data_IF_907203687879
#
_entry.id   IF_907203687879
#
_cell.length_a   1.000
_cell.length_b   1.000
_cell.length_c   1.000
_cell.angle_alpha   90.00
_cell.angle_beta   90.00
_cell.angle_gamma   90.00
#
_symmetry.space_group_name_H-M   'P 1'
#
loop_
_entity.id
_entity.type
_entity.pdbx_description
1 polymer ?
#
# COMPACT_ATOMS: atom_id res chain seq x y z
N UNK A 1 -23.49 5.86 13.39
CA UNK A 1 -23.49 5.20 11.93
C UNK A 1 -24.58 5.65 10.71
N UNK A 2 -25.19 5.54 11.38
CA UNK A 2 -26.36 6.63 10.32
C UNK A 2 -26.55 7.70 9.61
N UNK A 3 -25.69 8.75 10.08
CA UNK A 3 -25.22 10.08 9.47
C UNK A 3 -23.90 9.86 8.88
N UNK A 4 -22.80 8.70 9.50
CA UNK A 4 -21.45 8.45 8.36
C UNK A 4 -22.04 7.81 6.95
N UNK A 5 -23.56 6.90 6.75
CA UNK A 5 -23.98 6.45 6.16
C UNK A 5 -24.86 6.92 5.24
N UNK A 6 -25.53 8.00 5.82
CA UNK A 6 -26.05 8.79 5.08
C UNK A 6 -25.18 9.52 3.58
N UNK A 7 -24.34 9.93 4.53
CA UNK A 7 -23.05 10.54 3.76
C UNK A 7 -22.13 10.12 3.05
N UNK A 8 -22.31 8.90 2.84
CA UNK A 8 -21.17 7.41 1.79
C UNK A 8 -22.44 7.42 0.93
N UNK A 9 -23.84 7.24 1.11
CA UNK A 9 -24.66 7.19 0.10
C UNK A 9 -24.98 8.74 -0.62
N UNK A 10 -25.47 9.18 -0.21
CA UNK A 10 -24.74 10.99 -1.14
C UNK A 10 -23.26 11.02 -1.93
N UNK A 11 -22.49 10.61 -1.60
CA UNK A 11 -21.20 10.72 -1.71
C UNK A 11 -21.19 9.70 -3.22
N UNK A 12 -21.83 8.87 -2.94
CA UNK A 12 -21.92 7.70 -4.29
C UNK A 12 -22.91 8.30 -5.38
N UNK A 13 -24.00 8.74 -5.24
CA UNK A 13 -24.87 9.50 -5.76
C UNK A 13 -24.48 10.88 -6.84
N UNK A 14 -23.29 11.17 -6.25
CA UNK A 14 -22.73 12.80 -6.85
C UNK A 14 -21.45 11.86 -7.27
N UNK A 15 -20.64 10.59 -7.11
CA UNK A 15 -19.76 9.98 -8.06
C UNK A 15 -20.21 9.44 -9.27
N UNK A 16 -21.29 9.06 -9.39
CA UNK A 16 -22.23 8.74 -10.54
C UNK A 16 -22.47 9.43 -11.32
N UNK A 17 -22.91 10.58 -10.70
CA UNK A 17 -23.15 12.33 -11.78
C UNK A 17 -21.93 12.43 -12.02
N UNK A 18 -20.57 12.39 -11.22
CA UNK A 18 -19.20 12.74 -12.15
C UNK A 18 -18.78 12.11 -13.15
N UNK A 19 -19.17 10.66 -13.04
CA UNK A 19 -18.77 9.63 -14.22
C UNK A 19 -19.80 10.11 -15.28
N UNK A 20 -20.33 9.87 -15.67
CA UNK A 20 -21.33 11.01 -16.32
C UNK A 20 -21.38 12.23 -17.05
N UNK A 21 -20.16 12.92 -16.71
CA UNK A 21 -19.38 14.31 -16.98
C UNK A 21 -18.66 13.90 -17.79
N UNK A 22 -18.93 14.49 -19.47
CA UNK A 22 -18.08 14.59 -20.39
C UNK A 22 -16.55 15.33 -20.20
N UNK A 23 -16.55 16.38 -18.94
CA UNK A 23 -15.67 16.80 -18.74
C UNK A 23 -14.18 15.51 -18.24
N UNK A 24 -15.03 14.96 -16.91
CA UNK A 24 -13.91 14.04 -16.32
C UNK A 24 -13.80 13.02 -16.97
N UNK A 25 -14.69 12.48 -18.33
CA UNK A 25 -14.38 11.27 -19.36
C UNK A 25 -12.85 11.64 -20.06
N UNK A 26 -13.10 12.80 -20.05
CA UNK A 26 -11.86 13.54 -21.01
C UNK A 26 -10.56 14.06 -19.93
N UNK A 27 -10.21 13.12 -19.31
CA UNK A 27 -9.10 13.26 -18.29
C UNK A 27 -9.06 12.08 -17.39
N UNK A 28 -8.23 11.45 -18.11
CA UNK A 28 -8.18 9.56 -17.71
C UNK A 28 -7.84 9.80 -15.87
N UNK A 29 -7.35 10.90 -15.09
CA UNK A 29 -6.38 10.57 -14.17
C UNK A 29 -7.63 10.77 -13.21
N UNK A 30 -8.17 11.65 -12.96
CA UNK A 30 -9.23 12.13 -12.55
C UNK A 30 -10.50 10.91 -12.76
N UNK A 31 -10.82 10.56 -14.20
CA UNK A 31 -11.43 9.54 -14.05
C UNK A 31 -11.29 8.18 -13.02
N UNK A 32 -10.06 8.12 -13.21
CA UNK A 32 -9.36 6.71 -12.39
C UNK A 32 -9.75 6.50 -10.99
N UNK A 33 -9.14 8.12 -10.56
CA UNK A 33 -9.75 8.23 -9.01
C UNK A 33 -10.96 8.29 -8.95
N UNK A 34 -11.66 9.22 -9.45
CA UNK A 34 -13.66 8.73 -9.15
C UNK A 34 -14.03 7.21 -9.18
N UNK A 35 -13.40 6.56 -10.49
CA UNK A 35 -14.46 5.49 -10.49
C UNK A 35 -13.77 4.73 -9.33
N UNK A 36 -12.47 4.49 -8.82
CA UNK A 36 -11.86 4.27 -7.94
C UNK A 36 -13.01 4.20 -6.53
N UNK A 37 -13.24 5.79 -6.22
CA UNK A 37 -13.49 5.69 -5.21
C UNK A 37 -15.71 5.40 -5.31
N UNK A 38 -15.82 5.39 -6.25
CA UNK A 38 -17.50 4.92 -6.54
C UNK A 38 -17.11 3.45 -6.67
N UNK A 39 -16.12 2.76 -6.99
CA UNK A 39 -16.57 1.06 -6.63
C UNK A 39 -16.33 1.00 -5.34
N UNK A 40 -16.01 1.65 -4.27
CA UNK A 40 -15.70 1.22 -2.99
C UNK A 40 -17.26 1.98 -2.67
N UNK A 41 -17.40 2.58 -2.52
CA UNK A 41 -18.73 3.40 -2.01
C UNK A 41 -20.20 2.32 -2.64
N UNK A 42 -19.75 1.83 -3.74
CA UNK A 42 -20.98 0.84 -5.03
C UNK A 42 -20.98 -0.43 -3.91
N UNK A 43 -19.93 -1.13 -2.89
CA UNK A 43 -20.32 -2.32 -2.27
C UNK A 43 -20.95 -1.85 -0.81
N UNK A 44 -20.50 -0.99 -0.42
CA UNK A 44 -21.34 -0.46 0.73
C UNK A 44 -22.83 0.35 0.62
N UNK A 45 -23.17 1.08 -0.48
CA UNK A 45 -24.63 1.58 -0.49
C UNK A 45 -25.67 0.25 -0.39
N UNK A 46 -25.72 -0.79 -0.90
CA UNK A 46 -26.90 -1.85 -0.96
C UNK A 46 -27.11 -2.08 0.81
N UNK A 47 -25.96 -2.73 1.19
CA UNK A 47 -25.72 -2.76 2.73
C UNK A 47 -26.16 -1.79 3.61
N UNK A 48 -26.08 -0.42 3.25
CA UNK A 48 -26.31 0.98 3.96
C UNK A 48 -27.36 0.98 3.85
N UNK A 49 -28.26 0.67 2.59
CA UNK A 49 -29.55 1.21 2.31
C UNK A 49 -30.40 0.05 3.12
N UNK A 50 -29.90 -1.05 3.01
CA UNK A 50 -30.28 -2.34 3.82
C UNK A 50 -30.66 -1.90 5.67
N UNK A 51 -29.64 -1.68 6.07
CA UNK A 51 -29.30 -1.48 7.61
C UNK A 51 -30.53 0.00 7.73
N UNK A 52 -30.41 0.80 7.05
CA UNK A 52 -31.13 1.93 7.54
C UNK A 52 -32.67 1.65 6.99
N UNK A 53 -32.93 1.02 6.28
CA UNK A 53 -34.24 0.74 5.89
C UNK A 53 -34.74 -0.38 6.98
N UNK A 54 -34.33 -1.47 8.12
CA UNK A 54 -34.43 -2.09 8.71
C UNK A 54 -34.39 -1.49 10.43
N UNK A 55 -33.51 0.12 10.03
CA UNK A 55 -33.88 0.18 11.11
C UNK A 55 -34.91 1.14 11.69
N UNK A 56 -35.75 1.91 10.13
CA UNK A 56 -36.69 2.55 9.95
C UNK A 56 -38.09 1.12 10.36
N UNK A 57 -38.01 0.33 9.92
CA UNK A 57 -38.71 -0.68 10.52
C UNK A 57 -39.00 -1.46 11.72
N UNK A 58 -37.70 -1.30 12.63
CA UNK A 58 -37.73 -1.51 13.75
C UNK A 58 -38.16 -0.22 14.84
N UNK A 59 -38.15 1.48 14.13
CA UNK A 59 -38.92 2.02 15.38
C UNK A 59 -39.80 1.89 15.12
N UNK A 60 -40.27 1.39 13.50
CA UNK A 60 -42.40 1.39 13.72
C UNK A 60 -42.63 0.44 14.66
N UNK A 61 -42.07 -1.05 14.40
CA UNK A 61 -42.31 -1.97 15.14
C UNK A 61 -42.23 -1.69 17.15
N UNK A 62 -41.51 -0.50 16.97
CA UNK A 62 -41.55 -0.40 18.53
C UNK A 62 -43.08 0.38 18.74
N UNK A 63 -43.36 1.86 17.84
CA UNK A 63 -44.34 2.24 17.82
C UNK A 63 -46.04 1.57 17.84
N UNK A 64 -45.53 0.53 16.69
CA UNK A 64 -47.08 -0.63 17.06
C UNK A 64 -46.95 -1.55 18.61
N UNK A 65 -45.85 -1.64 19.07
CA UNK A 65 -45.82 -1.92 20.53
C UNK A 65 -46.17 -1.39 21.48
N UNK A 66 -46.13 -0.30 21.25
CA UNK A 66 -46.48 1.08 22.19
C UNK A 66 -48.43 1.22 21.86
N UNK A 67 -48.89 1.09 20.68
CA UNK A 67 -49.90 1.48 20.25
C UNK A 67 -50.99 0.31 21.15
N UNK A 68 -52.32 0.15 20.51
CA UNK A 68 -53.94 0.05 21.58
C UNK A 68 -53.72 -1.79 20.67
N UNK A 69 -53.11 -1.66 19.61
CA UNK A 69 -54.06 -3.23 18.92
C UNK A 69 -53.41 -4.22 19.61
N UNK A 70 -53.92 -5.65 20.16
CA UNK A 70 -53.35 -6.48 20.87
C UNK A 70 -52.40 -7.61 20.07
N UNK A 71 -53.55 -7.77 18.44
CA UNK A 71 -53.36 -8.61 17.61
C UNK A 71 -51.60 -7.89 17.08
N UNK A 72 -52.02 -6.69 16.76
CA UNK A 72 -50.36 -6.27 15.80
C UNK A 72 -49.25 -6.26 16.87
N UNK A 73 -49.72 -5.66 17.93
CA UNK A 73 -48.30 -6.30 19.50
C UNK A 73 -47.81 -7.29 19.47
N UNK A 74 -48.50 -8.58 19.70
CA UNK A 74 -47.93 -9.95 19.32
C UNK A 74 -47.56 -10.24 18.36
N UNK A 75 -47.82 -9.63 16.93
CA UNK A 75 -46.72 -10.23 15.95
C UNK A 75 -45.66 -9.54 15.52
N UNK A 76 -45.31 -7.64 16.12
CA UNK A 76 -44.11 -7.11 16.57
C UNK A 76 -43.50 -7.93 17.18
N UNK A 77 -43.91 -8.40 18.51
CA UNK A 77 -42.56 -8.97 19.23
C UNK A 77 -42.56 -10.28 18.87
N UNK A 78 -42.72 -10.69 18.10
CA UNK A 78 -42.62 -11.98 17.73
C UNK A 78 -41.60 -11.72 16.39
N UNK A 79 -41.49 -10.35 16.36
CA UNK A 79 -40.28 -10.73 14.35
C UNK A 79 -39.28 -9.37 15.22
N UNK A 80 -39.19 -8.62 16.32
CA UNK A 80 -38.56 -7.81 17.22
C UNK A 80 -37.31 -8.54 17.11
N UNK A 81 -37.16 -9.59 18.18
CA UNK A 81 -35.44 -10.34 18.18
C UNK A 81 -35.22 -11.05 16.75
N UNK A 82 -35.67 -11.42 16.08
CA UNK A 82 -34.85 -11.41 14.05
C UNK A 82 -34.61 -10.45 13.77
N UNK A 83 -34.97 -9.20 13.56
CA UNK A 83 -34.86 -7.88 13.31
C UNK A 83 -33.43 -7.48 13.93
N UNK A 84 -33.36 -7.14 15.80
CA UNK A 84 -32.66 -7.13 16.20
C UNK A 84 -31.07 -8.17 15.88
N UNK A 85 -31.26 -9.12 15.63
CA UNK A 85 -30.13 -9.89 14.98
C UNK A 85 -29.39 -9.58 13.70
N UNK A 86 -30.35 -9.53 12.77
CA UNK A 86 -30.48 -9.33 12.15
C UNK A 86 -29.62 -7.91 11.41
N UNK A 87 -30.07 -6.60 12.13
CA UNK A 87 -29.01 -5.19 12.71
C UNK A 87 -28.18 -5.18 12.94
N UNK A 88 -27.53 -6.20 13.81
CA UNK A 88 -26.46 -6.60 14.51
C UNK A 88 -25.82 -7.03 13.15
N UNK A 89 -25.80 -7.60 13.21
CA UNK A 89 -24.91 -8.67 11.44
C UNK A 89 -24.80 -7.88 10.90
N UNK A 90 -25.46 -7.05 9.97
CA UNK A 90 -25.91 -5.91 8.98
C UNK A 90 -24.57 -4.95 10.00
N UNK A 91 -24.99 -4.06 10.67
CA UNK A 91 -24.03 -3.42 11.45
C UNK A 91 -22.11 -4.04 11.36
N UNK A 92 -22.31 -5.26 11.98
CA UNK A 92 -20.58 -5.86 12.27
C UNK A 92 -20.23 -5.57 10.80
N UNK A 93 -21.13 -6.20 9.73
CA UNK A 93 -20.63 -5.87 8.29
C UNK A 93 -20.43 -4.70 7.59
N UNK A 94 -21.35 -3.32 8.40
CA UNK A 94 -20.89 -2.42 8.01
C UNK A 94 -19.86 -1.72 8.15
N UNK A 95 -19.94 -2.14 9.67
CA UNK A 95 -18.33 -1.25 10.36
C UNK A 95 -17.16 -1.94 9.51
N UNK A 96 -16.57 -3.58 9.52
CA UNK A 96 -15.52 -3.68 7.86
C UNK A 96 -15.55 -3.30 7.20
N UNK A 97 -16.89 -2.93 5.87
CA UNK A 97 -16.54 -2.52 4.98
C UNK A 97 -16.21 -0.72 5.19
N UNK A 98 -16.62 -0.42 6.30
CA UNK A 98 -16.27 0.95 6.81
C UNK A 98 -14.83 1.50 6.66
N UNK A 99 -14.07 0.79 7.28
CA UNK A 99 -12.63 0.69 7.72
C UNK A 99 -11.68 1.20 6.68
N UNK A 100 -11.13 2.36 6.54
CA UNK A 100 -10.48 3.36 5.76
C UNK A 100 -9.30 2.23 4.76
N UNK A 101 -9.43 1.89 3.82
CA UNK A 101 -8.60 1.28 2.71
C UNK A 101 -7.50 1.92 2.69
N UNK A 102 -5.75 1.26 2.97
CA UNK A 102 -4.84 1.98 2.64
C UNK A 102 -5.20 2.05 1.17
N UNK A 103 -4.73 3.08 0.20
CA UNK A 103 -4.92 3.53 -1.14
C UNK A 103 -3.85 2.30 -1.89
N UNK A 104 -2.92 2.36 -1.15
CA UNK A 104 -1.69 1.57 -1.79
C UNK A 104 -2.36 0.36 -1.80
N UNK A 105 -3.33 -0.48 -1.32
CA UNK A 105 -3.56 -1.70 -1.41
C UNK A 105 -3.27 -2.30 -2.78
N UNK A 106 -3.95 -1.68 -3.50
CA UNK A 106 -4.40 -1.76 -4.79
C UNK A 106 -3.29 -1.81 -5.98
N UNK A 107 -1.79 -1.44 -5.65
CA UNK A 107 -0.68 -0.78 -6.46
C UNK A 107 0.00 -2.84 -6.45
N UNK A 108 0.66 -2.74 -7.38
CA UNK A 108 1.76 -3.97 -7.62
C UNK A 108 2.78 -3.80 -6.19
N UNK A 109 3.40 -4.57 -6.47
CA UNK A 109 4.68 -4.32 -5.72
C UNK A 109 6.24 -5.07 -5.68
N UNK A 110 7.21 -4.55 -4.85
CA UNK A 110 8.58 -4.54 -5.07
C UNK A 110 8.99 -5.64 -3.51
N UNK A 111 9.39 -7.08 -3.65
CA UNK A 111 9.57 -7.46 -2.52
C UNK A 111 11.21 -8.17 -2.56
N UNK A 112 11.74 -7.76 -1.32
CA UNK A 112 12.83 -7.57 -1.14
C UNK A 112 13.06 -9.28 -0.17
N UNK A 113 14.06 -9.76 -0.60
CA UNK A 113 14.75 -10.83 0.38
C UNK A 113 16.10 -10.64 0.68
N UNK A 114 16.46 -10.86 2.02
CA UNK A 114 17.82 -10.86 2.25
C UNK A 114 17.84 -11.77 3.41
N UNK A 115 18.75 -12.43 2.93
CA UNK A 115 19.74 -13.62 4.16
C UNK A 115 19.98 -12.42 5.50
N UNK A 116 19.45 -13.16 6.40
CA UNK A 116 20.27 -12.25 7.86
C UNK A 116 20.70 -13.43 8.46
N UNK A 117 20.64 -13.57 10.12
CA UNK A 117 21.81 -14.90 10.60
C UNK A 117 21.35 -15.90 10.15
N UNK A 118 22.43 -17.03 10.00
CA UNK A 118 22.03 -18.43 9.59
C UNK A 118 23.69 -18.47 8.34
N UNK A 119 24.28 -17.69 7.67
CA UNK A 119 24.97 -17.67 6.32
C UNK A 119 24.78 -18.64 5.47
N UNK A 120 25.11 -19.59 5.11
CA UNK A 120 24.91 -19.99 3.79
C UNK A 120 23.46 -20.37 4.11
N UNK A 121 22.96 -21.19 5.49
CA UNK A 121 21.61 -21.65 5.06
C UNK A 121 20.43 -20.68 5.33
N UNK A 122 20.60 -19.40 5.80
CA UNK A 122 19.76 -18.41 5.62
C UNK A 122 19.71 -17.66 4.14
N UNK A 123 20.81 -17.78 3.00
CA UNK A 123 20.44 -17.92 1.76
C UNK A 123 19.94 -18.55 1.16
N UNK A 124 20.02 -20.21 1.40
CA UNK A 124 19.45 -21.35 0.89
C UNK A 124 18.10 -20.56 1.47
N UNK A 125 17.28 -20.49 2.61
CA UNK A 125 15.76 -20.24 3.12
C UNK A 125 15.60 -19.06 2.36
N UNK A 126 16.57 -17.82 1.87
CA UNK A 126 15.70 -16.98 0.88
C UNK A 126 15.83 -17.13 -0.28
N UNK A 127 16.02 -18.27 -0.45
CA UNK A 127 15.47 -19.12 -2.48
C UNK A 127 14.27 -19.77 -1.81
N UNK A 128 14.18 -20.64 -1.03
CA UNK A 128 12.80 -21.02 -0.72
C UNK A 128 11.68 -19.91 -0.71
N UNK A 129 11.88 -19.20 0.00
CA UNK A 129 10.94 -17.91 0.65
C UNK A 129 11.25 -17.34 -1.02
N UNK A 130 12.16 -17.11 -2.00
CA UNK A 130 11.62 -16.72 -2.98
C UNK A 130 10.86 -17.65 -4.05
N UNK A 131 10.91 -18.93 -3.84
CA UNK A 131 10.22 -19.83 -4.52
C UNK A 131 8.62 -20.39 -4.16
N UNK A 132 8.64 -19.75 -2.20
CA UNK A 132 7.26 -19.88 -2.36
C UNK A 132 6.44 -18.65 -2.37
N UNK A 133 6.77 -17.71 -2.77
CA UNK A 133 6.21 -16.50 -3.50
C UNK A 133 6.08 -16.49 -4.99
N UNK A 134 6.93 -16.84 -5.56
CA UNK A 134 6.63 -17.16 -6.93
C UNK A 134 5.53 -17.96 -7.63
N UNK A 135 5.51 -19.06 -6.48
CA UNK A 135 4.22 -20.35 -6.49
C UNK A 135 3.21 -19.46 -6.01
N UNK A 136 3.13 -18.57 -5.35
CA UNK A 136 2.05 -17.68 -4.83
C UNK A 136 1.29 -16.83 -6.04
N UNK A 137 2.14 -16.28 -6.38
CA UNK A 137 2.02 -15.63 -7.45
C UNK A 137 1.26 -15.90 -8.70
N UNK A 138 1.89 -17.12 -9.10
CA UNK A 138 1.62 -18.07 -9.72
C UNK A 138 -0.35 -18.18 -9.79
N UNK A 139 -0.28 -19.12 -8.83
CA UNK A 139 -1.96 -19.63 -8.13
C UNK A 139 -2.66 -18.21 -8.45
N UNK A 140 -2.07 -16.81 -8.31
CA UNK A 140 -2.78 -15.36 -7.96
C UNK A 140 -3.37 -15.23 -9.77
N UNK A 141 -2.53 -15.64 -10.30
CA UNK A 141 -1.96 -14.69 -12.21
C UNK A 141 -1.78 -13.59 -11.99
N UNK A 142 -0.47 -13.46 -10.89
CA UNK A 142 0.03 -12.27 -10.82
C UNK A 142 1.24 -12.43 -11.73
N UNK A 143 1.93 -11.03 -12.40
CA UNK A 143 3.30 -11.69 -12.89
C UNK A 143 4.34 -10.91 -12.09
N UNK A 144 5.60 -11.76 -12.18
CA UNK A 144 6.97 -11.73 -11.53
C UNK A 144 7.75 -11.49 -12.02
N UNK A 145 8.35 -10.34 -11.72
CA UNK A 145 9.64 -10.03 -12.65
C UNK A 145 11.37 -9.70 -11.54
N UNK A 146 12.27 -10.38 -11.93
CA UNK A 146 13.27 -9.86 -11.29
C UNK A 146 14.02 -8.79 -11.37
N UNK A 147 14.45 -7.72 -10.50
CA UNK A 147 14.92 -6.57 -10.61
C UNK A 147 16.19 -6.71 -10.46
N UNK A 148 16.46 -7.35 -9.27
CA UNK A 148 17.98 -8.00 -9.17
C UNK A 148 18.58 -9.27 -7.80
N UNK A 149 19.42 -9.58 -8.07
CA UNK A 149 20.01 -10.81 -7.64
C UNK A 149 20.82 -10.79 -7.40
N UNK A 150 21.32 -11.48 -5.92
CA UNK A 150 22.92 -11.54 -5.30
C UNK A 150 22.67 -13.14 -5.09
N UNK A 151 23.24 -14.02 -5.74
CA UNK A 151 22.73 -15.27 -5.42
C UNK A 151 24.06 -15.61 -4.95
N UNK A 152 24.65 -17.15 -4.39
CA UNK A 152 25.45 -17.52 -3.67
C UNK A 152 25.90 -19.13 -4.40
N UNK A 153 27.14 -19.46 -4.51
CA UNK A 153 27.24 -20.60 -5.42
C UNK A 153 26.76 -22.09 -5.05
N UNK A 154 26.00 -22.24 -3.97
CA UNK A 154 25.03 -23.25 -3.39
C UNK A 154 23.61 -23.02 -3.90
N UNK A 155 23.05 -22.32 -4.99
CA UNK A 155 22.01 -21.58 -5.17
C UNK A 155 20.86 -21.24 -4.12
N UNK A 156 21.65 -20.70 -3.22
CA UNK A 156 20.58 -19.47 -2.17
C UNK A 156 21.16 -18.11 -3.03
N UNK A 157 20.32 -16.74 -2.00
CA UNK A 157 20.35 -15.56 -2.80
C UNK A 157 20.44 -14.75 -0.98
N UNK A 158 22.21 -14.49 -1.46
CA UNK A 158 22.16 -13.11 -0.24
C UNK A 158 21.12 -11.67 -0.35
N UNK A 159 20.60 -11.81 -1.61
CA UNK A 159 19.64 -10.43 -1.90
C UNK A 159 18.68 -11.24 -2.73
N UNK A 160 17.84 -11.04 -2.58
CA UNK A 160 16.73 -11.15 -4.16
C UNK A 160 16.06 -10.08 -4.08
N UNK A 161 15.38 -9.44 -5.44
CA UNK A 161 14.30 -8.04 -5.70
C UNK A 161 13.63 -8.55 -6.60
N UNK A 162 12.53 -8.31 -6.57
CA UNK A 162 11.64 -8.90 -7.83
C UNK A 162 10.44 -8.04 -7.46
N UNK A 163 9.33 -7.52 -8.82
CA UNK A 163 8.53 -7.04 -8.37
C UNK A 163 7.07 -8.33 -8.73
N UNK A 164 5.78 -7.78 -8.63
CA UNK A 164 4.96 -8.47 -8.40
C UNK A 164 3.94 -8.11 -9.01
N UNK A 165 2.93 -8.37 -9.94
CA UNK A 165 2.09 -6.98 -10.48
C UNK A 165 0.89 -8.34 -11.06
N UNK A 166 -0.21 -7.47 -10.57
CA UNK A 166 -1.74 -8.02 -10.46
C UNK A 166 -2.84 -7.09 -9.18
N UNK A 167 -3.43 -7.82 -9.26
CA UNK A 167 -5.10 -6.96 -8.91
C UNK A 167 -4.45 -7.45 -7.30
N UNK A 168 -4.73 -6.06 -6.35
CA UNK A 168 -4.61 -5.85 -4.98
C UNK A 168 -3.27 -6.89 -4.49
N UNK A 169 -1.79 -6.71 -4.98
CA UNK A 169 -0.84 -7.30 -4.59
C UNK A 169 -0.47 -7.16 -3.25
N UNK A 170 -0.63 -5.76 -3.54
CA UNK A 170 0.54 -4.71 -1.95
C UNK A 170 -0.29 -5.25 -0.59
N UNK A 171 -1.60 -5.17 -1.18
CA UNK A 171 -2.74 -5.54 -0.14
C UNK A 171 -2.97 -6.85 0.38
N UNK A 172 -2.42 -7.47 -0.10
CA UNK A 172 -2.04 -8.83 0.37
C UNK A 172 -0.45 -9.03 1.02
N UNK A 173 0.45 -8.93 -0.21
CA UNK A 173 1.62 -9.19 -0.02
C UNK A 173 1.88 -8.01 1.51
N UNK A 174 1.58 -7.17 1.87
CA UNK A 174 2.17 -6.74 3.43
C UNK A 174 2.30 -7.25 4.18
N UNK A 175 1.52 -7.87 4.33
CA UNK A 175 1.37 -8.95 5.48
C UNK A 175 2.77 -9.93 5.77
N UNK A 176 3.33 -10.35 4.49
CA UNK A 176 4.65 -11.13 4.51
C UNK A 176 5.82 -9.79 5.03
N UNK A 177 5.91 -8.97 5.19
CA UNK A 177 7.12 -8.10 6.19
C UNK A 177 7.35 -8.27 7.32
N UNK A 178 8.78 -8.55 7.33
CA UNK A 178 9.13 -8.80 8.35
C UNK A 178 10.28 -10.14 8.48
N UNK A 179 10.61 -10.52 10.26
CA UNK A 179 12.01 -11.22 9.71
C UNK A 179 11.26 -12.64 10.10
N UNK A 180 11.41 -13.46 8.95
CA UNK A 180 11.41 -15.23 8.66
C UNK A 180 12.19 -16.26 9.33
N UNK A 181 11.74 -16.83 10.52
CA UNK A 181 12.98 -17.87 11.20
C UNK A 181 12.11 -19.13 10.51
N UNK A 182 13.65 -19.64 9.96
CA UNK A 182 13.47 -21.53 9.77
C UNK A 182 14.22 -22.52 10.96
N UNK A 183 13.56 -23.26 11.31
CA UNK A 183 14.21 -24.25 12.34
C UNK A 183 14.40 -25.82 11.31
N UNK A 184 15.49 -26.19 10.67
CA UNK A 184 15.72 -27.52 10.01
C UNK A 184 17.53 -27.40 10.16
N UNK A 185 17.58 -29.23 9.62
CA UNK A 185 19.37 -29.32 9.89
C UNK A 185 19.41 -28.68 8.25
N UNK A 186 20.58 -28.02 8.25
CA UNK A 186 20.57 -27.57 7.00
C UNK A 186 21.13 -28.46 5.84
N UNK A 187 21.01 -28.41 4.46
CA UNK A 187 21.65 -28.89 3.21
C UNK A 187 23.06 -29.36 3.66
N UNK A 188 23.92 -28.18 3.66
CA UNK A 188 25.69 -27.96 4.31
C UNK A 188 26.18 -28.67 5.52
N UNK A 189 24.94 -29.17 6.43
CA UNK A 189 25.34 -30.07 7.87
C UNK A 189 25.39 -31.38 7.74
N UNK A 190 26.44 -31.64 7.66
CA UNK A 190 27.14 -33.00 7.39
C UNK A 190 26.84 -33.65 9.45
N UNK A 191 26.38 -33.41 10.53
CA UNK A 191 26.38 -33.56 11.67
C UNK A 191 24.72 -33.41 12.09
N UNK A 192 23.94 -33.59 11.04
CA UNK A 192 22.12 -33.82 11.50
C UNK A 192 21.63 -32.82 12.36
N UNK A 193 22.43 -31.55 12.97
CA UNK A 193 22.44 -30.72 14.16
C UNK A 193 21.41 -29.62 13.12
N UNK A 194 20.16 -29.36 14.02
CA UNK A 194 19.05 -28.35 14.01
C UNK A 194 19.33 -27.04 13.81
N UNK A 195 19.48 -26.23 13.06
CA UNK A 195 20.10 -24.98 12.71
C UNK A 195 18.51 -24.09 13.09
N UNK A 196 18.81 -22.64 13.64
CA UNK A 196 18.14 -21.45 13.25
C UNK A 196 18.05 -20.62 12.60
N UNK A 197 17.80 -20.55 11.53
CA UNK A 197 18.39 -19.13 10.41
C UNK A 197 17.23 -18.30 10.58
N UNK A 198 17.37 -17.00 9.73
CA UNK A 198 16.97 -16.12 9.54
C UNK A 198 16.80 -15.33 8.20
N UNK A 199 15.57 -15.15 7.60
CA UNK A 199 15.51 -14.03 6.43
C UNK A 199 14.97 -13.19 6.65
N UNK A 200 15.27 -11.62 5.98
CA UNK A 200 14.43 -10.72 6.10
C UNK A 200 13.33 -10.13 4.85
N UNK A 201 12.22 -10.42 4.65
CA UNK A 201 11.52 -9.97 3.54
C UNK A 201 10.55 -8.88 3.84
N UNK A 202 10.90 -7.33 2.69
CA UNK A 202 10.82 -6.37 2.77
C UNK A 202 10.08 -5.90 1.79
N UNK A 203 8.72 -5.72 1.62
CA UNK A 203 7.04 -5.31 1.09
C UNK A 203 7.48 -3.72 0.98
N UNK A 204 7.53 -3.42 -0.11
CA UNK A 204 7.33 -2.13 -0.58
C UNK A 204 6.26 -1.95 -2.14
N UNK A 205 5.14 -0.98 -1.29
CA UNK A 205 4.48 -0.61 -2.87
C UNK A 205 5.10 0.05 -3.91
N UNK A 206 4.88 -0.27 -5.35
CA UNK A 206 5.60 0.13 -6.45
C UNK A 206 4.91 1.64 -6.04
N UNK A 207 6.23 2.57 -6.68
CA UNK A 207 6.23 3.61 -6.80
C UNK A 207 5.58 4.23 -7.93
N UNK A 208 4.84 5.32 -8.38
CA UNK A 208 4.66 6.16 -9.40
C UNK A 208 5.76 7.01 -10.02
N UNK A 209 6.25 7.02 -10.96
CA UNK A 209 7.15 8.28 -11.09
C UNK A 209 6.88 9.32 -10.14
N UNK A 210 7.86 10.11 -10.00
CA UNK A 210 7.80 11.57 -9.78
C UNK A 210 7.81 12.31 -10.85
N UNK A 211 6.42 13.04 -10.76
CA UNK A 211 6.06 14.23 -11.94
C UNK A 211 6.44 15.25 -11.29
N UNK A 212 7.16 16.28 -11.83
CA UNK A 212 7.01 17.86 -11.01
C UNK A 212 5.95 18.49 -11.88
N UNK A 213 4.90 18.92 -11.46
CA UNK A 213 4.16 20.10 -11.79
C UNK A 213 4.55 21.60 -11.36
N UNK A 214 5.68 22.47 -12.26
CA UNK A 214 6.01 23.27 -11.88
C UNK A 214 4.95 24.60 -12.07
N UNK A 215 4.23 25.24 -11.14
CA UNK A 215 3.17 26.29 -11.35
C UNK A 215 3.80 27.74 -11.52
N UNK A 216 3.62 28.59 -12.76
CA UNK A 216 4.45 29.45 -12.87
C UNK A 216 4.28 30.40 -11.71
N UNK A 217 3.24 30.42 -10.65
CA UNK A 217 3.24 31.02 -9.47
C UNK A 217 4.04 31.01 -8.71
N UNK A 218 4.54 30.03 -8.57
CA UNK A 218 5.49 29.13 -7.68
C UNK A 218 7.15 29.58 -7.76
N UNK A 219 6.73 30.56 -9.15
CA UNK A 219 8.69 30.49 -9.83
C UNK A 219 8.86 32.41 -9.55
N UNK A 220 9.58 32.76 -8.71
CA UNK A 220 9.82 34.53 -8.39
C UNK A 220 11.25 34.47 -9.44
N UNK A 221 11.33 35.52 -10.49
CA UNK A 221 12.11 35.03 -11.97
C UNK A 221 12.64 36.96 -11.63
N UNK A 222 14.14 36.80 -11.67
CA UNK A 222 14.85 38.12 -11.46
C UNK A 222 15.74 37.89 -12.68
N UNK A 223 15.58 39.14 -13.54
CA UNK A 223 16.79 39.45 -14.46
C UNK A 223 17.82 40.47 -13.28
N UNK A 224 19.15 39.71 -14.02
CA UNK A 224 20.43 41.08 -13.79
C UNK A 224 21.58 40.95 -14.66
N UNK A 225 22.57 41.81 -14.66
CA UNK A 225 23.52 41.58 -15.67
C UNK A 225 24.63 40.43 -15.42
N UNK A 226 24.85 39.31 -16.58
CA UNK A 226 25.56 38.83 -16.77
C UNK A 226 27.05 39.39 -16.04
N UNK A 227 28.24 38.44 -15.28
CA UNK A 227 29.12 38.83 -14.69
C UNK A 227 30.01 37.88 -15.12
N UNK A 228 31.37 38.23 -16.36
CA UNK A 228 32.15 37.89 -16.82
C UNK A 228 32.91 38.89 -18.06
N UNK A 229 34.22 38.21 -18.33
CA UNK A 229 35.06 38.85 -19.52
C UNK A 229 34.02 38.80 -20.98
N UNK A 230 33.81 40.35 -21.15
CA UNK A 230 32.80 40.25 -22.03
C UNK A 230 32.28 41.88 -22.59
N UNK A 231 32.93 42.29 -23.93
CA UNK A 231 32.02 44.20 -24.48
C UNK A 231 30.88 44.40 -23.76
N UNK A 232 31.06 45.49 -24.62
CA UNK A 232 29.73 46.35 -23.62
C UNK A 232 28.40 45.47 -23.72
N UNK A 233 28.24 44.63 -24.54
CA UNK A 233 26.95 43.91 -24.61
C UNK A 233 26.82 42.88 -22.89
N UNK A 234 27.49 42.85 -22.60
CA UNK A 234 27.57 41.85 -20.94
C UNK A 234 27.40 43.04 -20.25
N UNK A 235 27.95 44.11 -20.35
CA UNK A 235 27.74 45.47 -19.38
C UNK A 235 26.44 46.00 -19.08
N UNK A 236 25.78 46.06 -20.41
CA UNK A 236 24.58 46.96 -20.75
C UNK A 236 23.30 46.31 -20.25
N UNK A 237 23.30 44.52 -20.82
CA UNK A 237 21.96 44.01 -20.92
C UNK A 237 21.93 42.82 -19.88
N UNK A 238 20.75 43.17 -19.57
CA UNK A 238 20.54 42.22 -18.07
C UNK A 238 19.35 40.90 -18.88
N UNK A 239 21.14 40.24 -19.41
CA UNK A 239 20.72 38.61 -20.22
C UNK A 239 20.40 37.23 -19.38
N UNK A 240 20.97 38.15 -18.24
CA UNK A 240 21.23 36.76 -17.03
C UNK A 240 19.65 36.35 -16.07
N UNK A 241 19.62 35.15 -15.91
CA UNK A 241 18.45 34.90 -15.27
C UNK A 241 19.11 34.33 -14.18
N UNK A 242 17.87 34.72 -12.71
CA UNK A 242 17.89 33.75 -11.94
C UNK A 242 16.54 33.32 -11.20
N UNK A 243 15.74 32.00 -11.10
CA UNK A 243 14.76 32.01 -10.69
C UNK A 243 14.99 31.12 -9.66
N UNK A 244 13.85 31.79 -8.80
CA UNK A 244 13.76 30.83 -7.09
C UNK A 244 12.76 30.55 -7.29
N UNK A 245 12.48 28.98 -7.03
CA UNK A 245 11.30 28.02 -6.49
C UNK A 245 10.68 28.39 -4.90
N UNK A 246 10.01 29.35 -5.07
CA UNK A 246 9.05 29.85 -3.53
C UNK A 246 9.03 28.73 -2.63
N UNK A 247 8.28 27.37 -2.59
CA UNK A 247 8.27 26.37 -1.67
C UNK A 247 9.10 25.46 -1.19
N UNK A 248 10.25 25.24 -2.38
CA UNK A 248 11.82 24.76 -1.76
C UNK A 248 12.82 25.59 -1.58
N UNK A 249 12.86 26.81 -1.96
CA UNK A 249 13.70 27.81 -1.69
C UNK A 249 15.05 27.50 -2.91
N UNK A 250 14.79 26.82 -3.65
CA UNK A 250 15.34 26.40 -4.70
C UNK A 250 16.04 27.73 -5.50
N UNK A 251 17.19 27.89 -6.10
CA UNK A 251 17.47 29.01 -6.89
C UNK A 251 18.70 28.42 -7.96
N UNK A 252 18.06 28.51 -8.90
CA UNK A 252 18.72 28.38 -10.65
C UNK A 252 19.44 30.02 -11.16
N UNK A 253 20.35 30.21 -11.25
CA UNK A 253 21.29 31.28 -12.17
C UNK A 253 21.08 30.38 -13.16
N UNK A 254 21.39 31.38 -14.68
CA UNK A 254 21.69 30.95 -15.92
C UNK A 254 22.02 32.33 -16.54
N UNK A 255 23.27 32.30 -17.46
CA UNK A 255 23.96 33.37 -18.09
C UNK A 255 24.68 33.12 -19.16
N UNK A 256 24.32 31.92 -19.55
CA UNK A 256 25.61 31.18 -20.39
C UNK A 256 25.46 31.97 -22.19
N UNK A 257 23.97 31.95 -22.45
CA UNK A 257 23.65 33.03 -23.48
C UNK A 257 23.60 34.49 -23.46
N UNK A 258 23.70 35.07 -25.10
CA UNK A 258 23.16 36.37 -25.07
C UNK A 258 21.80 36.56 -24.80
N UNK A 259 20.94 35.76 -25.17
CA UNK A 259 19.54 35.97 -25.27
C UNK A 259 18.92 35.64 -23.68
N UNK A 260 18.20 36.38 -22.98
CA UNK A 260 17.70 36.54 -21.57
C UNK A 260 16.31 35.20 -21.89
N UNK A 261 15.65 34.78 -23.21
CA UNK A 261 14.62 34.12 -23.23
C UNK A 261 14.92 32.52 -23.47
N UNK A 262 16.21 32.10 -23.65
CA UNK A 262 16.86 31.19 -23.72
C UNK A 262 17.48 30.79 -22.30
N UNK A 263 18.32 31.97 -21.57
CA UNK A 263 18.82 31.61 -20.15
C UNK A 263 18.13 31.34 -19.33
N UNK A 264 16.25 32.35 -19.37
CA UNK A 264 15.16 31.67 -19.16
C UNK A 264 14.71 29.82 -19.07
N UNK A 265 14.32 29.34 -20.87
CA UNK A 265 14.29 28.48 -20.84
C UNK A 265 15.55 27.18 -20.37
N UNK A 266 16.48 27.36 -20.36
CA UNK A 266 17.89 26.56 -19.70
C UNK A 266 17.61 26.23 -18.02
N UNK A 267 17.32 27.79 -17.65
CA UNK A 267 17.14 27.95 -16.11
C UNK A 267 15.98 27.09 -15.54
N UNK A 268 15.10 27.11 -16.25
CA UNK A 268 13.86 26.47 -16.13
C UNK A 268 14.35 25.12 -15.83
N UNK A 269 14.76 24.09 -17.13
CA UNK A 269 15.16 22.90 -17.36
C UNK A 269 16.04 22.45 -16.72
N UNK A 270 16.85 23.06 -15.84
CA UNK A 270 18.18 22.50 -14.61
C UNK A 270 17.34 23.04 -13.63
N UNK A 271 16.80 23.30 -13.07
CA UNK A 271 15.53 23.71 -11.79
C UNK A 271 14.96 22.49 -11.66
N UNK A 272 14.04 22.30 -13.13
CA UNK A 272 12.88 21.14 -13.63
C UNK A 272 14.15 19.90 -12.96
N UNK A 273 14.96 19.66 -13.91
CA UNK A 273 15.85 18.14 -13.49
C UNK A 273 16.16 18.35 -11.75
N UNK A 274 16.68 19.34 -10.69
CA UNK A 274 17.04 19.67 -9.50
C UNK A 274 16.15 19.39 -8.79
N UNK A 275 14.87 19.96 -9.20
CA UNK A 275 13.48 19.39 -8.50
C UNK A 275 13.09 18.05 -8.16
N UNK A 276 13.29 17.24 -9.41
CA UNK A 276 13.05 16.10 -9.67
C UNK A 276 14.18 14.92 -8.70
N UNK A 277 15.40 15.52 -9.02
CA UNK A 277 16.27 14.76 -8.16
C UNK A 277 16.17 14.66 -6.56
N UNK A 278 15.69 16.14 -6.03
CA UNK A 278 15.72 16.33 -4.78
C UNK A 278 14.22 15.52 -4.15
N UNK A 279 13.41 15.53 -4.99
CA UNK A 279 11.98 14.59 -4.81
C UNK A 279 12.31 13.00 -4.71
N UNK A 280 13.30 12.48 -5.84
CA UNK A 280 13.65 11.14 -5.84
C UNK A 280 14.36 10.65 -4.75
N UNK A 281 15.28 11.81 -4.15
CA UNK A 281 16.11 11.58 -2.97
C UNK A 281 15.32 11.65 -1.62
N UNK A 282 14.06 12.32 -1.44
CA UNK A 282 13.18 11.90 -0.41
C UNK A 282 11.99 10.77 -0.75
N UNK A 283 11.72 10.87 -1.81
CA UNK A 283 11.09 9.39 -1.92
C UNK A 283 11.90 8.07 -1.48
N UNK A 284 13.37 8.41 -1.85
CA UNK A 284 14.69 7.41 -1.18
C UNK A 284 14.20 7.12 -0.38
N UNK A 285 14.48 8.58 0.72
CA UNK A 285 14.79 8.50 1.57
C UNK A 285 13.32 7.89 2.62
N UNK A 286 12.38 8.41 2.53
CA UNK A 286 11.37 7.70 2.85
C UNK A 286 10.89 5.78 2.80
N UNK A 287 11.55 5.30 1.76
CA UNK A 287 11.51 4.06 1.32
C UNK A 287 12.33 3.47 2.33
N UNK A 288 13.29 3.73 2.05
CA UNK A 288 14.77 3.16 3.42
C UNK A 288 14.02 3.74 4.96
N UNK A 289 13.23 4.30 5.45
CA UNK A 289 12.93 4.47 6.11
C UNK A 289 11.82 3.47 7.16
N UNK A 290 10.88 3.14 5.85
CA UNK A 290 9.74 2.72 5.62
C UNK A 290 10.67 1.01 5.47
N UNK A 291 11.56 0.72 5.17
CA UNK A 291 12.16 -0.30 4.92
C UNK A 291 12.71 -0.72 6.15
N UNK A 292 13.43 -0.34 6.93
CA UNK A 292 14.26 0.07 8.11
C UNK A 292 13.27 -0.39 8.86
N UNK A 293 11.93 0.35 9.41
CA UNK A 293 11.15 -0.13 10.37
C UNK A 293 10.42 -1.53 10.11
N UNK A 294 10.31 -2.18 9.25
CA UNK A 294 9.65 -3.60 8.54
C UNK A 294 10.39 -4.67 8.98
N UNK A 295 11.54 -4.20 8.69
CA UNK A 295 13.29 -5.59 8.59
C UNK A 295 13.59 -5.54 10.25
N UNK A 296 13.58 -4.25 10.92
CA UNK A 296 14.24 -4.37 12.59
C UNK A 296 15.54 -4.63 12.16
N UNK A 297 16.40 -5.01 13.20
CA UNK A 297 17.87 -5.65 12.92
C UNK A 297 18.06 -6.93 12.02
N UNK A 298 17.04 -7.63 11.26
CA UNK A 298 17.10 -9.17 11.03
C UNK A 298 17.72 -9.88 11.88
N UNK A 299 17.19 -9.61 13.00
CA UNK A 299 17.97 -10.73 14.73
C UNK A 299 16.41 -11.91 14.38
N UNK A 300 16.64 -12.82 14.44
CA UNK A 300 15.73 -14.22 14.54
C UNK A 300 14.82 -13.95 15.79
N UNK A 301 15.33 -12.98 16.79
CA UNK A 301 14.37 -12.65 18.30
C UNK A 301 13.32 -11.98 17.46
N UNK A 302 12.86 -10.73 16.46
CA UNK A 302 12.40 -10.10 15.94
C UNK A 302 11.10 -11.07 15.15
N UNK A 303 11.45 -12.31 15.19
CA UNK A 303 10.71 -13.10 13.76
C UNK A 303 8.81 -12.80 14.34
N UNK A 304 8.22 -12.20 12.75
CA UNK A 304 6.99 -13.01 12.76
C UNK A 304 6.50 -14.26 12.31
N UNK A 305 7.61 -14.94 11.62
CA UNK A 305 6.52 -16.22 11.68
C UNK A 305 8.11 -17.05 11.77
N UNK A 306 7.97 -18.13 11.87
CA UNK A 306 8.46 -19.66 12.22
C UNK A 306 7.88 -20.82 11.76
N UNK A 307 9.41 -21.18 10.15
CA UNK A 307 8.97 -22.80 9.53
C UNK A 307 9.86 -23.85 10.22
N UNK A 308 9.24 -24.55 10.84
CA UNK A 308 10.13 -25.57 11.71
C UNK A 308 9.58 -27.05 10.63
N UNK A 309 10.38 -26.99 10.18
CA UNK A 309 10.58 -28.57 8.94
C UNK A 309 10.28 -29.73 9.62
N UNK A 310 11.20 -30.22 11.15
CA UNK A 310 11.01 -30.97 11.72
C UNK A 310 9.43 -31.62 11.95
N UNK A 311 8.65 -30.52 12.75
CA UNK A 311 7.70 -30.98 12.89
C UNK A 311 6.56 -30.56 11.69
N UNK A 312 6.85 -30.62 10.65
CA UNK A 312 5.87 -29.98 9.52
C UNK A 312 5.16 -28.50 9.65
N UNK A 313 5.84 -27.53 11.35
CA UNK A 313 4.56 -26.71 11.45
C UNK A 313 4.97 -25.58 10.65
N UNK A 314 4.11 -24.51 10.63
CA UNK A 314 4.60 -22.84 10.69
C UNK A 314 3.44 -22.23 11.54
N UNK A 315 4.37 -21.17 12.16
CA UNK A 315 3.96 -20.37 13.21
C UNK A 315 3.60 -19.02 13.30
N UNK A 316 2.72 -17.94 12.98
CA UNK A 316 2.99 -16.93 12.30
C UNK A 316 2.57 -16.12 14.07
N UNK A 317 3.64 -15.49 14.37
CA UNK A 317 4.03 -15.18 16.22
C UNK A 317 3.15 -13.65 16.30
N UNK A 318 2.83 -13.08 15.01
CA UNK A 318 1.80 -11.78 15.25
C UNK A 318 0.31 -12.09 15.80
N UNK A 319 -0.38 -13.49 15.61
CA UNK A 319 -2.06 -13.49 15.58
C UNK A 319 -2.00 -15.41 16.24
N UNK A 320 -0.51 -16.01 16.90
CA UNK A 320 0.15 -16.93 17.59
C UNK A 320 -1.15 -18.68 16.59
N UNK A 321 -1.04 -17.69 15.38
CA UNK A 321 -1.99 -18.84 14.17
C UNK A 321 -0.67 -20.47 14.21
N UNK A 322 -1.15 -21.46 13.44
CA UNK A 322 -0.22 -22.30 13.68
C UNK A 322 -1.08 -23.21 12.73
N UNK A 323 -0.33 -23.56 11.52
CA UNK A 323 -0.77 -24.54 10.65
C UNK A 323 0.55 -26.05 10.61
N UNK A 324 -0.27 -26.97 10.35
CA UNK A 324 0.65 -28.09 10.37
C UNK A 324 0.97 -28.63 8.51
N UNK A 325 0.09 -27.68 7.72
CA UNK A 325 1.14 -27.59 6.28
C UNK A 325 1.67 -26.80 5.39
N UNK A 326 3.18 -27.48 6.12
CA UNK A 326 4.07 -26.41 5.78
C UNK A 326 4.45 -26.85 4.24
N UNK A 327 4.39 -27.57 4.19
CA UNK A 327 4.64 -28.45 2.75
C UNK A 327 4.11 -27.66 1.58
N UNK A 328 2.50 -27.31 2.22
CA UNK A 328 1.63 -26.42 0.70
C UNK A 328 1.71 -24.96 0.81
N UNK A 329 2.59 -24.65 2.28
CA UNK A 329 2.70 -23.45 2.61
C UNK A 329 3.92 -23.07 1.62
N UNK A 330 4.89 -23.72 1.70
CA UNK A 330 6.36 -23.40 0.81
C UNK A 330 5.96 -24.32 -0.61
N UNK A 331 4.89 -24.46 -0.81
CA UNK A 331 4.61 -24.42 -2.44
C UNK A 331 3.65 -23.49 -2.68
N UNK A 332 3.14 -22.65 -2.07
CA UNK A 332 2.62 -21.35 -2.25
C UNK A 332 1.25 -20.96 -2.13
N UNK A 333 0.73 -21.84 -0.68
CA UNK A 333 -0.53 -21.75 -0.61
C UNK A 333 -0.62 -21.32 0.87
N UNK A 334 -0.56 -19.98 0.59
CA UNK A 334 -0.63 -18.57 1.83
C UNK A 334 -2.04 -18.44 2.34
N UNK A 335 -2.67 -18.69 1.52
CA UNK A 335 -4.31 -18.31 1.39
C UNK A 335 -4.54 -18.19 2.70
N UNK A 336 -4.92 -19.19 4.05
CA UNK A 336 -5.50 -19.49 5.34
C UNK A 336 -4.37 -18.36 6.15
N UNK A 337 -3.36 -18.13 6.19
CA UNK A 337 -2.64 -17.63 6.89
C UNK A 337 -2.82 -15.56 6.37
N UNK A 338 -2.77 -15.58 5.09
CA UNK A 338 -3.37 -14.17 5.16
C UNK A 338 -4.34 -13.61 5.35
N UNK A 339 -5.60 -14.59 5.08
CA UNK A 339 -6.71 -14.54 5.91
C UNK A 339 -6.54 -14.28 7.03
N UNK A 340 -5.99 -15.17 7.82
CA UNK A 340 -6.28 -15.16 9.28
C UNK A 340 -5.79 -13.29 9.51
N UNK A 341 -4.63 -13.14 8.89
CA UNK A 341 -3.64 -11.63 8.89
C UNK A 341 -4.59 -10.62 9.04
N UNK A 342 -5.52 -10.44 8.08
CA UNK A 342 -6.40 -9.74 7.50
C UNK A 342 -7.81 -9.83 8.34
N UNK A 343 -8.13 -10.33 8.90
CA UNK A 343 -9.12 -10.44 10.34
C UNK A 343 -8.52 -10.06 11.30
N UNK A 344 -7.17 -9.88 11.40
CA UNK A 344 -6.82 -9.50 12.54
C UNK A 344 -6.58 -8.34 12.21
N UNK A 345 -6.14 -7.63 11.50
CA UNK A 345 -6.31 -6.40 10.74
C UNK A 345 -7.07 -5.52 10.81
N UNK A 346 -8.18 -5.78 10.70
CA UNK A 346 -9.82 -5.53 10.62
C UNK A 346 -9.70 -5.09 12.12
N UNK A 347 -10.22 -6.09 12.82
CA UNK A 347 -10.15 -6.24 14.45
C UNK A 347 -9.43 -5.21 14.92
N UNK A 348 -7.99 -5.23 15.03
CA UNK A 348 -6.98 -3.70 15.29
C UNK A 348 -7.92 -2.64 14.64
N UNK A 349 -8.16 -1.87 13.73
CA UNK A 349 -8.69 -1.18 13.29
C UNK A 349 -10.14 -1.06 13.58
N UNK A 350 -11.16 -2.27 13.82
CA UNK A 350 -12.07 -1.48 14.75
C UNK A 350 -12.67 -1.32 15.86
N UNK A 351 -11.22 -1.48 16.40
CA UNK A 351 -10.80 -1.41 18.17
C UNK A 351 -10.23 0.50 18.63
N UNK A 352 -9.93 0.76 17.11
CA UNK A 352 -8.94 2.17 17.24
C UNK A 352 -10.19 3.23 16.99
N UNK A 353 -11.17 3.00 16.27
CA UNK A 353 -12.31 3.72 16.06
C UNK A 353 -12.90 3.79 17.43
#
# INVERSE_FOLDING_TARGET
MKDKLAQIIARHDELEALLADPAIISDPERLKDIAREHRQAHVIVPKANQFLSLLEQLDEHKIIIDGDDDELKELAMEELPKMDQELADLGNELKVLLIPRDPNNDKNTIVEIRAGTGGEEAALFAADLFRMYSRYAERNNWSRDIIASNGTGIGGFKEIIFSMKGTSVYGVMKFESGVHRVQRVPKTETGGRLHTSAATVAVLPEAEDAEINIKEMDLKIDTFRASGAGGQHVNKTESAIRITHIPTGLVVTCQDEKSQHKNRTAALKVLKSRLLAQEKERLAQERADVRKSMVSTGDRSAKIRTYNFPQGRITDHRINFTSYQLENVMDGDLNEIIEQLKIADQQVALQAD
#
